data_IF_554877047303
#
_entry.id   IF_554877047303
#
_cell.length_a   1.000
_cell.length_b   1.000
_cell.length_c   1.000
_cell.angle_alpha   90.00
_cell.angle_beta   90.00
_cell.angle_gamma   90.00
#
_symmetry.space_group_name_H-M   'P 1'
#
loop_
_entity.id
_entity.type
_entity.pdbx_description
1 polymer ?
#
# COMPACT_ATOMS: atom_id res chain seq x y z
N UNK A 1 9.14 -1.30 -10.84
CA UNK A 1 10.47 -2.21 -10.50
C UNK A 1 11.16 -1.64 -9.21
N UNK A 2 11.31 -2.22 -7.86
CA UNK A 2 12.16 -1.40 -6.96
C UNK A 2 13.16 -2.26 -6.63
N UNK A 3 14.40 -1.63 -6.33
CA UNK A 3 15.35 -2.61 -5.83
C UNK A 3 16.06 -2.27 -4.30
N UNK A 4 16.24 -3.06 -3.71
CA UNK A 4 17.05 -2.73 -2.14
C UNK A 4 18.36 -3.20 -2.89
N UNK A 5 19.51 -2.31 -2.29
CA UNK A 5 20.74 -2.75 -2.39
C UNK A 5 21.40 -2.31 -0.60
N UNK A 6 21.87 -3.52 -0.55
CA UNK A 6 22.58 -3.72 1.08
C UNK A 6 24.25 -3.18 1.20
N UNK A 7 24.98 -2.42 1.42
CA UNK A 7 26.14 -1.76 1.71
C UNK A 7 26.64 -2.33 2.94
N UNK A 8 27.24 -3.88 3.35
CA UNK A 8 27.73 -3.62 4.53
C UNK A 8 28.93 -2.73 4.84
N UNK A 9 29.01 -2.45 6.26
CA UNK A 9 30.49 -1.78 6.61
C UNK A 9 30.09 -1.68 8.13
N UNK A 10 31.48 -0.72 9.08
CA UNK A 10 30.95 -0.24 10.23
C UNK A 10 29.50 0.53 10.00
N UNK A 11 29.02 1.11 9.30
CA UNK A 11 27.69 1.72 9.53
C UNK A 11 27.08 1.16 7.51
N UNK A 12 25.84 0.58 8.18
CA UNK A 12 25.09 -0.21 7.01
C UNK A 12 24.44 0.61 6.71
N UNK A 13 24.92 0.87 4.99
CA UNK A 13 24.17 1.70 4.17
C UNK A 13 22.87 0.85 3.25
N UNK A 14 22.07 1.36 2.90
CA UNK A 14 20.76 1.32 2.54
C UNK A 14 20.33 1.85 1.52
N UNK A 15 20.51 1.19 -0.08
CA UNK A 15 20.33 2.27 -1.07
C UNK A 15 18.62 1.33 -1.98
N UNK A 16 17.78 2.68 -1.90
CA UNK A 16 16.31 1.99 -2.70
C UNK A 16 16.33 2.82 -3.84
N UNK A 17 16.29 1.83 -4.67
CA UNK A 17 16.22 2.69 -6.31
C UNK A 17 14.53 2.21 -7.08
N UNK A 18 14.18 2.81 -7.41
CA UNK A 18 12.75 2.94 -7.85
C UNK A 18 12.87 3.65 -9.66
N UNK A 19 11.99 2.70 -10.02
CA UNK A 19 11.76 3.12 -11.62
C UNK A 19 10.46 4.32 -11.49
N UNK A 20 10.79 5.98 -11.78
CA UNK A 20 9.82 6.96 -11.61
C UNK A 20 8.87 7.09 -12.58
N UNK A 21 8.60 6.14 -13.64
CA UNK A 21 7.57 6.07 -13.90
C UNK A 21 6.20 5.35 -13.45
N UNK A 22 6.98 4.51 -12.65
CA UNK A 22 5.76 3.39 -11.91
C UNK A 22 5.33 3.79 -10.66
N UNK A 23 6.74 4.59 -10.19
CA UNK A 23 6.33 5.19 -8.48
C UNK A 23 7.26 6.31 -8.61
N UNK A 24 5.92 7.28 -7.70
CA UNK A 24 6.22 8.48 -7.14
C UNK A 24 7.23 8.54 -6.16
N UNK A 25 8.38 9.62 -6.25
CA UNK A 25 9.00 10.14 -4.56
C UNK A 25 8.59 9.92 -3.55
N UNK A 26 7.32 10.32 -3.55
CA UNK A 26 6.84 10.50 -2.29
C UNK A 26 6.26 9.16 -1.62
N UNK A 27 5.81 8.24 -2.89
CA UNK A 27 5.41 6.52 -2.66
C UNK A 27 6.93 5.99 -2.21
N UNK A 28 8.16 6.49 -2.94
CA UNK A 28 8.90 5.29 -2.65
C UNK A 28 9.57 5.92 -1.48
N UNK A 29 9.83 7.13 -0.63
CA UNK A 29 9.99 7.50 0.35
C UNK A 29 9.48 6.89 1.47
N UNK A 30 7.99 6.89 1.35
CA UNK A 30 6.77 5.99 1.84
C UNK A 30 7.10 4.51 2.48
N UNK A 31 7.71 3.87 1.26
CA UNK A 31 8.40 2.46 1.51
C UNK A 31 9.93 2.31 1.78
N UNK A 32 10.48 3.39 1.91
CA UNK A 32 11.93 3.45 2.69
C UNK A 32 11.55 3.49 4.22
N UNK A 33 10.77 4.48 4.65
CA UNK A 33 10.15 4.42 6.03
C UNK A 33 9.80 3.03 6.38
N UNK A 34 8.88 2.53 5.50
CA UNK A 34 8.30 1.86 6.16
C UNK A 34 9.30 0.40 6.26
N UNK A 35 10.23 0.07 5.43
CA UNK A 35 11.56 -0.55 5.38
C UNK A 35 12.38 -0.49 6.82
N UNK A 36 12.44 0.66 6.94
CA UNK A 36 13.20 1.33 8.44
C UNK A 36 12.93 0.23 9.07
N UNK A 37 11.64 1.16 9.67
CA UNK A 37 10.60 0.52 10.54
C UNK A 37 10.64 -1.11 10.79
N UNK A 38 10.89 -1.63 10.03
CA UNK A 38 10.40 -2.93 9.39
C UNK A 38 11.45 -3.67 10.10
N UNK A 39 13.12 -3.29 9.93
CA UNK A 39 14.31 -3.56 10.02
C UNK A 39 14.40 -3.76 11.79
N UNK A 40 14.03 -1.65 12.34
CA UNK A 40 13.94 -1.32 13.75
C UNK A 40 12.89 -2.47 14.55
N UNK A 41 11.57 -3.20 13.92
CA UNK A 41 10.86 -3.92 14.44
C UNK A 41 11.94 -5.41 14.87
N UNK A 42 12.24 -5.92 14.05
CA UNK A 42 12.54 -7.20 13.74
C UNK A 42 14.28 -7.44 14.73
N UNK A 43 14.98 -5.84 14.74
CA UNK A 43 16.32 -5.80 15.27
C UNK A 43 15.30 -5.89 17.32
N UNK A 44 14.43 -5.34 17.56
CA UNK A 44 13.97 -5.53 18.91
C UNK A 44 13.75 -6.45 19.62
N UNK A 45 12.79 -7.22 18.59
CA UNK A 45 12.39 -9.06 19.10
C UNK A 45 12.58 -9.68 17.96
N UNK A 46 13.67 -10.17 17.55
CA UNK A 46 14.19 -11.01 16.17
C UNK A 46 13.26 -12.22 16.38
N UNK A 47 12.63 -12.80 17.66
CA UNK A 47 11.88 -14.13 17.73
C UNK A 47 9.84 -13.76 17.82
N UNK A 48 9.60 -12.62 17.27
CA UNK A 48 8.39 -12.08 17.25
C UNK A 48 8.10 -12.36 15.64
N UNK A 49 6.71 -13.10 15.39
CA UNK A 49 6.07 -12.96 13.96
C UNK A 49 6.66 -12.46 13.25
N UNK A 50 6.43 -12.12 12.04
CA UNK A 50 7.10 -10.83 10.78
C UNK A 50 5.69 -10.63 10.64
N UNK A 51 4.70 -11.25 10.28
CA UNK A 51 2.78 -10.55 10.23
C UNK A 51 2.85 -9.49 11.75
N UNK A 52 3.42 -9.47 13.04
CA UNK A 52 3.19 -8.63 14.33
C UNK A 52 3.75 -7.11 13.62
N UNK A 53 4.33 -6.85 12.46
CA UNK A 53 5.62 -5.59 12.15
C UNK A 53 4.56 -5.05 11.56
N UNK A 54 3.68 -3.84 12.28
CA UNK A 54 3.01 -2.52 11.95
C UNK A 54 3.80 -1.68 10.90
N UNK A 55 3.81 -1.84 9.47
CA UNK A 55 4.06 -1.41 8.23
C UNK A 55 3.46 0.04 7.94
N UNK A 56 2.35 -0.12 8.29
CA UNK A 56 1.90 1.73 7.95
C UNK A 56 1.67 2.49 9.44
N UNK A 57 2.05 4.14 8.69
CA UNK A 57 1.96 4.80 9.94
C UNK A 57 1.14 4.75 10.98
N UNK A 58 0.35 5.40 11.57
CA UNK A 58 -0.61 5.54 12.60
C UNK A 58 -1.59 6.55 11.82
N UNK A 59 -1.03 7.72 10.80
CA UNK A 59 -1.69 8.30 10.04
C UNK A 59 -2.10 7.68 8.91
N UNK A 60 -0.97 7.12 8.11
CA UNK A 60 -1.89 5.55 6.30
C UNK A 60 -3.06 4.56 7.20
N UNK A 61 -2.53 4.42 8.23
CA UNK A 61 -3.43 3.28 8.64
C UNK A 61 -4.75 4.02 9.68
N UNK A 62 -4.71 5.28 9.72
CA UNK A 62 -5.89 6.22 10.30
C UNK A 62 -6.86 6.54 9.02
N UNK A 63 -5.83 6.83 7.59
CA UNK A 63 -6.44 7.48 6.20
C UNK A 63 -7.04 5.97 5.86
N UNK A 64 -6.45 4.76 6.07
CA UNK A 64 -6.66 3.33 5.24
C UNK A 64 -8.46 3.25 6.31
N UNK A 65 -8.15 3.31 7.65
CA UNK A 65 -9.38 2.71 8.56
C UNK A 65 -10.79 3.77 8.70
N UNK A 66 -10.22 4.96 8.41
CA UNK A 66 -11.18 6.56 8.72
C UNK A 66 -11.86 6.85 7.80
N UNK A 67 -10.89 7.19 6.74
CA UNK A 67 -11.25 7.74 5.54
C UNK A 67 -11.57 7.40 4.19
N UNK A 68 -11.59 5.79 3.95
CA UNK A 68 -12.15 4.91 3.62
C UNK A 68 -11.07 4.67 2.15
N UNK A 69 -10.42 5.32 1.69
CA UNK A 69 -9.58 5.38 0.28
C UNK A 69 -9.36 4.72 -0.31
N UNK A 70 -9.32 3.09 0.39
CA UNK A 70 -8.68 1.87 -0.04
C UNK A 70 -10.06 0.79 -0.18
N UNK A 71 -11.64 1.66 -0.05
CA UNK A 71 -12.54 0.86 0.00
C UNK A 71 -13.93 1.50 -0.22
N UNK A 72 -13.14 2.72 -0.52
CA UNK A 72 -14.38 3.46 -1.55
C UNK A 72 -14.90 2.80 -3.16
N UNK A 73 -15.96 1.67 -3.14
CA UNK A 73 -15.76 0.94 -4.39
C UNK A 73 -16.64 2.26 -5.14
N UNK A 74 -15.74 2.88 -6.24
CA UNK A 74 -15.80 3.28 -7.39
C UNK A 74 -17.32 2.79 -7.79
N UNK A 75 -18.10 2.91 -7.25
CA UNK A 75 -19.94 2.67 -7.35
C UNK A 75 -20.54 3.22 -5.72
N UNK A 76 -20.87 4.45 -6.33
CA UNK A 76 -22.10 4.94 -5.63
C UNK A 76 -23.12 3.59 -6.73
N UNK A 77 -23.46 2.51 -5.66
CA UNK A 77 -24.10 1.80 -6.03
C UNK A 77 -25.41 2.24 -7.04
N UNK A 78 -25.65 2.36 -8.16
CA UNK A 78 -26.51 2.32 -8.81
C UNK A 78 -27.88 1.74 -8.66
N UNK A 79 -28.48 2.55 -7.98
CA UNK A 79 -29.86 1.75 -7.08
C UNK A 79 -30.26 1.19 -7.93
N UNK A 80 -30.89 -0.54 -7.56
CA UNK A 80 -31.22 -1.32 -8.80
C UNK A 80 -31.09 -2.49 -8.50
N UNK A 81 -31.71 -3.32 -8.99
CA UNK A 81 -31.35 -4.84 -8.43
C UNK A 81 -30.48 -5.50 -10.06
N UNK A 82 -29.63 -6.49 -10.21
CA UNK A 82 -29.08 -7.01 -10.78
C UNK A 82 -29.34 -7.04 -11.99
N UNK A 83 -30.63 -7.44 -12.27
CA UNK A 83 -31.58 -7.70 -12.94
C UNK A 83 -31.66 -6.69 -14.08
N UNK A 84 -32.13 -5.50 -12.85
CA UNK A 84 -32.43 -4.15 -13.15
C UNK A 84 -31.25 -3.55 -14.54
N UNK A 85 -30.14 -3.88 -13.76
CA UNK A 85 -28.69 -3.13 -14.41
C UNK A 85 -28.84 -3.92 -15.91
N UNK A 86 -29.04 -4.89 -15.83
CA UNK A 86 -28.66 -6.61 -16.78
C UNK A 86 -29.90 -5.43 -18.30
N UNK A 87 -31.26 -5.79 -17.95
CA UNK A 87 -31.98 -4.98 -18.90
C UNK A 87 -31.73 -3.52 -19.28
N UNK A 88 -31.55 -2.88 -18.65
CA UNK A 88 -31.01 -1.20 -18.64
C UNK A 88 -29.15 -1.40 -19.52
N UNK A 89 -28.99 -2.17 -19.60
CA UNK A 89 -27.56 -2.47 -20.24
C UNK A 89 -28.12 -3.17 -21.83
N UNK A 90 -28.81 -4.15 -22.01
CA UNK A 90 -29.11 -4.45 -22.95
C UNK A 90 -30.26 -3.50 -23.82
N UNK A 91 -30.74 -2.36 -23.09
CA UNK A 91 -31.40 -1.58 -23.91
C UNK A 91 -30.91 -0.49 -24.40
N UNK A 92 -29.12 -0.36 -23.57
CA UNK A 92 -28.04 0.97 -24.56
C UNK A 92 -27.49 0.28 -25.75
N UNK A 93 -27.31 -0.99 -25.81
CA UNK A 93 -26.89 -1.94 -27.03
C UNK A 93 -27.68 -3.00 -26.94
N UNK A 94 -28.79 -3.38 -28.14
CA UNK A 94 -29.72 -4.16 -28.02
C UNK A 94 -29.00 -5.44 -29.07
#
# INVERSE_FOLDING_TARGET
PVTVVVHPGPETRIALRYRPDLLTAERARTLGTAYVRTLEALAADPTAPAGAVELLTAQDRRRVLEDGEALAPESEAAAGSLPDRFAAAVALDP
#
